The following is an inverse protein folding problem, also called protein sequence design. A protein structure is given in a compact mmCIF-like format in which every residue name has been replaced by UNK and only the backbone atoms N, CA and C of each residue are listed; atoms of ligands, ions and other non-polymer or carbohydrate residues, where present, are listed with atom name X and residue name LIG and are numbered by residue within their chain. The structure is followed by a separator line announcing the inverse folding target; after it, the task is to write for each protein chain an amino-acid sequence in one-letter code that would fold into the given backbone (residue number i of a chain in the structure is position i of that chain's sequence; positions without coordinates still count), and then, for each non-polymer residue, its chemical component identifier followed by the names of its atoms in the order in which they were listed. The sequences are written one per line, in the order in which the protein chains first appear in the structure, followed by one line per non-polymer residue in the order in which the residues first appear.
data_IF_769316291547
#
_entry.id   IF_769316291547
#
_cell.length_a   1.000
_cell.length_b   1.000
_cell.length_c   1.000
_cell.angle_alpha   90.00
_cell.angle_beta   90.00
_cell.angle_gamma   90.00
#
_symmetry.space_group_name_H-M   'P 1'
#
loop_
_entity.id
_entity.type
_entity.pdbx_description
1 polymer ?
#
# COMPACT_ATOMS: atom_id res chain seq x y z
N UNK A 1 -16.68 7.73 13.80
CA UNK A 1 -15.37 7.58 13.23
C UNK A 1 -14.11 7.05 14.06
N UNK A 2 -14.35 6.35 15.30
CA UNK A 2 -13.13 5.93 15.36
C UNK A 2 -13.13 4.34 15.29
N UNK A 3 -13.96 3.58 14.60
CA UNK A 3 -14.35 2.15 14.79
C UNK A 3 -13.35 1.80 12.93
N UNK A 4 -13.63 2.73 12.01
CA UNK A 4 -13.26 2.14 10.69
C UNK A 4 -11.64 2.54 10.98
N UNK A 5 -10.88 3.84 11.86
CA UNK A 5 -9.89 4.48 12.05
C UNK A 5 -8.86 3.28 12.66
N UNK A 6 -9.54 2.25 13.46
CA UNK A 6 -9.23 1.54 14.48
C UNK A 6 -9.16 0.34 13.54
N UNK A 7 -9.95 0.31 13.13
CA UNK A 7 -9.68 -1.11 11.97
C UNK A 7 -8.67 -0.97 10.96
N UNK A 8 -8.38 0.47 10.17
CA UNK A 8 -7.40 0.88 9.09
C UNK A 8 -5.94 0.58 10.11
N UNK A 9 -6.01 1.04 11.09
CA UNK A 9 -4.96 0.58 12.09
C UNK A 9 -3.97 -0.63 12.26
N UNK A 10 -5.04 -1.52 12.97
CA UNK A 10 -4.58 -3.30 12.98
C UNK A 10 -4.51 -3.82 11.35
N UNK A 11 -5.48 -3.49 10.43
CA UNK A 11 -5.21 -4.36 9.86
C UNK A 11 -3.78 -3.99 8.60
N UNK A 12 -3.69 -2.59 8.83
CA UNK A 12 -2.81 -1.67 7.95
C UNK A 12 -1.11 -2.64 8.46
N UNK A 13 -1.35 -2.71 9.91
CA UNK A 13 -0.14 -3.39 10.54
C UNK A 13 0.31 -4.89 10.21
N UNK A 14 -1.26 -5.27 10.37
CA UNK A 14 -1.16 -6.59 10.03
C UNK A 14 -0.10 -6.94 8.73
N UNK A 15 -1.01 -6.47 7.67
CA UNK A 15 -0.74 -6.69 6.57
C UNK A 15 0.92 -6.46 6.03
N UNK A 16 0.74 -4.75 6.86
CA UNK A 16 3.21 -4.60 6.61
C UNK A 16 3.94 -5.69 7.13
N UNK A 17 3.14 -6.45 8.47
CA UNK A 17 3.67 -7.77 8.79
C UNK A 17 3.92 -8.97 8.43
N UNK A 18 2.53 -8.96 7.26
CA UNK A 18 2.65 -10.33 6.30
C UNK A 18 3.48 -9.72 5.11
N UNK A 19 3.60 -8.61 4.85
CA UNK A 19 4.42 -8.17 3.44
C UNK A 19 6.21 -8.33 3.77
N UNK A 20 6.02 -8.04 4.94
CA UNK A 20 8.13 -8.38 5.89
C UNK A 20 7.95 -9.30 5.66
N UNK A 21 7.49 -10.76 6.26
CA UNK A 21 7.42 -11.98 6.64
C UNK A 21 7.59 -12.81 5.17
N UNK A 22 7.19 -12.48 4.21
CA UNK A 22 6.87 -12.60 2.45
C UNK A 22 8.43 -12.47 2.04
N UNK A 23 8.76 -11.44 2.22
CA UNK A 23 10.55 -10.55 2.00
C UNK A 23 11.41 -11.18 2.85
N UNK A 24 11.27 -11.43 3.70
CA UNK A 24 12.26 -12.31 4.79
C UNK A 24 12.42 -13.82 3.77
N UNK A 25 11.28 -14.39 3.88
CA UNK A 25 11.13 -16.38 3.42
C UNK A 25 12.11 -15.89 1.96
N UNK A 26 11.86 -14.58 1.26
CA UNK A 26 11.56 -14.89 -0.14
C UNK A 26 13.67 -14.65 -0.47
N UNK A 27 13.89 -14.00 0.68
CA UNK A 27 15.57 -13.62 1.26
C UNK A 27 15.96 -15.05 1.76
N UNK A 28 15.64 -16.03 2.51
CA UNK A 28 16.11 -16.72 2.95
C UNK A 28 15.82 -17.83 1.80
N UNK A 29 15.14 -17.98 1.18
CA UNK A 29 14.68 -19.38 0.51
C UNK A 29 15.50 -19.17 -0.95
N UNK A 30 15.14 -18.22 -1.63
CA UNK A 30 15.40 -17.73 -3.09
C UNK A 30 17.05 -17.67 -3.36
N UNK A 31 18.05 -18.16 -3.82
CA UNK A 31 19.21 -18.12 -4.17
C UNK A 31 19.11 -16.76 -4.52
N UNK A 32 19.99 -15.53 -4.82
CA UNK A 32 20.33 -14.98 -5.42
C UNK A 32 19.17 -13.51 -5.58
N UNK A 33 18.33 -13.79 -4.76
CA UNK A 33 17.31 -13.22 -4.67
C UNK A 33 17.77 -11.24 -4.69
N UNK A 34 16.98 -10.61 -5.64
CA UNK A 34 17.50 -9.16 -5.82
C UNK A 34 17.35 -8.53 -4.19
N UNK A 35 18.07 -7.70 -4.04
CA UNK A 35 17.50 -7.14 -2.45
C UNK A 35 16.74 -5.94 -2.66
N UNK A 36 15.81 -6.27 -2.28
CA UNK A 36 14.66 -5.13 -2.23
C UNK A 36 14.49 -4.05 -1.40
N UNK A 37 15.49 -3.57 -1.26
CA UNK A 37 15.40 -2.13 -0.31
C UNK A 37 14.49 -1.09 -0.94
N UNK A 38 13.38 -1.09 -1.54
CA UNK A 38 11.96 -0.43 -1.06
C UNK A 38 11.18 -0.63 0.16
N UNK A 39 10.68 0.72 -0.04
CA UNK A 39 10.20 0.70 1.35
C UNK A 39 8.37 -0.02 1.25
N UNK A 40 8.23 -0.48 2.78
CA UNK A 40 7.30 -1.28 2.31
C UNK A 40 6.12 -0.52 2.79
N UNK A 41 5.50 -0.27 1.67
CA UNK A 41 4.59 0.70 2.05
C UNK A 41 2.93 0.01 1.35
N UNK A 42 1.39 0.15 2.05
CA UNK A 42 0.79 -1.29 1.74
C UNK A 42 -0.42 0.45 2.07
N UNK A 43 -1.55 0.21 0.68
CA UNK A 43 -2.81 1.08 1.13
C UNK A 43 -3.82 -0.06 1.31
N UNK A 44 -4.75 1.00 2.50
CA UNK A 44 -6.30 0.35 2.87
C UNK A 44 -7.15 1.30 2.35
N UNK A 45 -8.47 0.90 2.14
CA UNK A 45 -10.06 1.56 1.81
C UNK A 45 -10.68 1.01 3.09
N UNK A 46 -11.68 2.00 3.87
CA UNK A 46 -11.79 1.65 4.82
C UNK A 46 -13.66 2.28 4.74
N UNK A 47 -14.57 1.26 5.09
CA UNK A 47 -15.55 2.10 4.38
C UNK A 47 -16.90 2.59 5.93
N UNK A 48 -17.31 3.38 6.19
CA UNK A 48 -18.16 3.68 7.48
C UNK A 48 -19.44 4.30 6.67
N UNK A 49 -20.60 3.57 6.45
CA UNK A 49 -21.32 3.90 5.79
C UNK A 49 -21.23 4.24 4.43
N UNK A 50 -22.02 5.16 3.90
CA UNK A 50 -21.48 6.13 2.79
C UNK A 50 -19.70 6.96 2.48
N UNK A 51 -19.35 6.93 3.23
CA UNK A 51 -17.87 7.93 4.04
C UNK A 51 -16.96 6.42 3.26
N UNK A 52 -15.58 6.56 2.26
CA UNK A 52 -14.48 5.53 2.39
C UNK A 52 -13.60 6.59 2.50
N UNK A 53 -12.27 5.87 3.05
CA UNK A 53 -11.23 6.33 3.50
C UNK A 53 -10.07 5.39 2.90
N UNK A 54 -9.01 6.25 2.30
CA UNK A 54 -8.02 5.48 1.74
C UNK A 54 -7.06 6.16 2.54
N UNK A 55 -6.23 4.99 3.00
CA UNK A 55 -5.23 5.23 3.90
C UNK A 55 -3.77 4.50 3.49
N UNK A 56 -2.42 4.88 3.63
CA UNK A 56 -1.36 4.50 3.43
C UNK A 56 -0.64 4.15 4.89
N UNK A 57 -0.01 2.94 4.63
CA UNK A 57 0.95 2.08 5.94
C UNK A 57 1.76 2.15 5.73
N UNK A 58 3.04 2.39 6.60
CA UNK A 58 4.16 2.29 6.26
C UNK A 58 4.95 2.04 7.76
N UNK A 59 6.48 1.36 7.54
CA UNK A 59 7.14 1.34 8.85
C UNK A 59 8.40 2.34 8.77
N UNK A 60 8.62 2.82 10.02
CA UNK A 60 10.29 3.84 10.42
C UNK A 60 10.47 3.36 10.98
N UNK A 61 11.78 2.57 10.79
CA UNK A 61 12.26 2.23 12.61
C UNK A 61 11.42 0.57 12.62
N UNK A 62 10.85 0.36 13.52
CA UNK A 62 9.96 -0.38 14.24
C UNK A 62 8.76 0.29 14.58
N UNK A 63 8.48 1.78 14.12
CA UNK A 63 7.16 2.30 14.49
C UNK A 63 6.42 2.28 12.78
N UNK A 64 4.91 1.67 13.64
CA UNK A 64 3.77 1.48 12.33
C UNK A 64 3.28 2.77 12.26
N UNK A 65 3.03 3.29 10.84
CA UNK A 65 2.53 4.37 10.88
C UNK A 65 1.33 4.46 9.73
N UNK A 66 0.56 5.52 9.54
CA UNK A 66 -0.29 5.34 8.62
C UNK A 66 -0.92 6.75 8.71
N UNK A 67 -1.12 7.12 7.58
CA UNK A 67 -1.62 8.59 7.39
C UNK A 67 -2.71 8.39 6.41
N UNK A 68 -4.04 9.72 6.83
CA UNK A 68 -5.52 9.35 5.50
C UNK A 68 -4.64 10.19 4.45
N UNK A 69 -4.64 9.21 3.22
CA UNK A 69 -4.84 10.11 2.11
C UNK A 69 -6.25 11.22 1.65
N UNK A 70 -7.01 10.36 1.54
CA UNK A 70 -8.76 10.65 1.28
C UNK A 70 -9.56 10.37 1.96
N UNK A 71 -10.96 10.79 1.95
CA UNK A 71 -12.24 10.63 2.82
C UNK A 71 -12.78 10.98 1.31
N UNK A 72 -13.46 10.24 0.84
CA UNK A 72 -15.15 10.42 -0.35
C UNK A 72 -16.76 9.58 0.87
N UNK A 73 -17.06 10.87 0.43
CA UNK A 73 -19.07 10.69 0.06
C UNK A 73 -19.21 9.90 -1.02
N UNK A 74 -19.48 8.40 -0.97
CA UNK A 74 -20.10 7.76 -2.02
C UNK A 74 -21.57 8.68 -2.85
N UNK A 75 -22.37 8.70 -2.01
CA UNK A 75 -23.43 9.56 -2.30
C UNK A 75 -23.24 10.86 -3.07
N UNK A 76 -22.46 11.21 -3.27
CA UNK A 76 -21.71 12.32 -4.46
C UNK A 76 -20.81 11.67 -5.74
N UNK A 77 -21.86 11.76 -6.99
CA UNK A 77 -21.55 11.18 -7.70
C UNK A 77 -19.76 10.90 -8.61
N UNK A 78 -19.75 12.81 -8.04
CA UNK A 78 -18.38 12.70 -8.35
C UNK A 78 -17.35 12.31 -7.70
N UNK A 79 -17.59 11.91 -6.39
CA UNK A 79 -16.94 11.49 -5.21
C UNK A 79 -16.48 10.17 -5.27
N UNK A 80 -17.86 9.33 -5.75
CA UNK A 80 -17.57 7.83 -6.23
C UNK A 80 -16.68 7.60 -7.18
N UNK A 81 -17.07 8.78 -8.36
CA UNK A 81 -16.13 8.54 -9.25
C UNK A 81 -14.34 8.47 -9.55
N UNK A 82 -14.51 9.87 -8.50
CA UNK A 82 -13.02 9.83 -8.04
C UNK A 82 -12.47 8.49 -7.18
N UNK A 83 -13.23 8.36 -6.01
CA UNK A 83 -13.03 7.04 -5.46
C UNK A 83 -12.50 5.91 -5.84
N UNK A 84 -13.29 5.38 -7.13
CA UNK A 84 -12.81 4.66 -8.08
C UNK A 84 -11.60 4.34 -8.85
N UNK A 85 -11.17 5.65 -9.30
CA UNK A 85 -9.94 6.33 -9.97
C UNK A 85 -8.90 6.20 -9.19
N UNK A 86 -8.90 5.94 -7.72
CA UNK A 86 -8.05 6.33 -6.98
C UNK A 86 -6.82 4.96 -6.65
N UNK A 87 -8.00 4.06 -6.31
CA UNK A 87 -6.83 2.48 -6.43
C UNK A 87 -6.40 2.58 -7.98
N UNK A 88 -6.92 2.45 -9.13
CA UNK A 88 -6.66 2.41 -9.95
C UNK A 88 -4.91 3.38 -10.49
N UNK A 89 -4.84 4.60 -9.80
CA UNK A 89 -3.58 5.28 -9.82
C UNK A 89 -2.61 4.54 -9.14
N UNK A 90 -2.81 3.98 -7.73
CA UNK A 90 -2.48 3.65 -7.09
C UNK A 90 -1.53 2.71 -7.81
N UNK A 91 -2.06 1.56 -8.67
CA UNK A 91 -1.52 0.31 -9.23
C UNK A 91 -1.25 0.80 -10.18
N UNK A 92 -1.37 1.72 -11.09
CA UNK A 92 -0.65 2.22 -12.23
C UNK A 92 0.65 2.43 -11.82
N UNK A 93 0.70 3.54 -10.88
CA UNK A 93 1.88 3.81 -9.76
C UNK A 93 2.83 2.73 -9.61
N UNK A 94 2.31 1.22 -8.88
CA UNK A 94 3.14 0.33 -8.83
C UNK A 94 3.70 -0.36 -9.84
N UNK A 95 3.12 -0.45 -11.09
CA UNK A 95 3.69 -0.66 -12.05
C UNK A 95 5.00 -0.12 -12.91
N UNK A 96 4.85 1.27 -12.57
CA UNK A 96 5.58 1.89 -12.86
C UNK A 96 6.88 1.68 -12.17
N UNK A 97 7.15 1.64 -10.97
CA UNK A 97 8.04 0.81 -10.10
C UNK A 97 8.75 -0.32 -10.60
N UNK A 98 7.81 -1.32 -10.70
CA UNK A 98 8.00 -2.66 -11.16
C UNK A 98 9.00 -2.24 -12.52
N UNK A 99 8.54 -1.60 -13.59
CA UNK A 99 9.37 -1.42 -15.28
C UNK A 99 10.88 -0.15 -14.72
N UNK A 100 10.87 0.55 -13.81
CA UNK A 100 11.86 1.15 -13.56
C UNK A 100 12.49 0.87 -13.03
N UNK A 101 12.43 -0.95 -12.12
CA UNK A 101 13.68 -1.61 -11.68
C UNK A 101 13.87 -2.91 -12.44
N UNK A 102 13.40 -2.82 -13.50
CA UNK A 102 13.24 -3.83 -14.70
C UNK A 102 14.33 -3.29 -15.85
N UNK A 103 13.99 -1.81 -15.70
CA UNK A 103 14.97 -1.41 -17.13
C UNK A 103 16.24 -1.28 -16.45
N UNK A 104 16.53 -0.46 -15.34
CA UNK A 104 17.29 -0.80 -14.54
C UNK A 104 18.34 -1.78 -14.39
N UNK A 105 17.80 -2.90 -14.17
CA UNK A 105 18.98 -4.76 -13.90
C UNK A 105 19.35 -4.84 -15.68
N UNK A 106 18.64 -4.43 -16.72
CA UNK A 106 18.85 -4.46 -18.35
C UNK A 106 20.17 -3.58 -18.38
N UNK A 107 20.32 -2.68 -17.92
CA UNK A 107 21.57 -1.00 -17.87
C UNK A 107 22.94 -1.63 -17.46
N UNK A 108 22.74 -2.78 -16.59
CA UNK A 108 24.39 -3.03 -15.89
C UNK A 108 25.15 -4.59 -16.47
N UNK A 109 24.59 -5.04 -17.45
CA UNK A 109 25.01 -6.11 -18.51
C UNK A 109 25.30 -5.58 -19.87
#
# INVERSE_FOLDING_TARGET
MVGAQNQAAVDGACALNILRDLKNTVNTYVPHAPVNRQRQIFFSVVTEGPIHELWVHYQIDEAYHMTLLRIWRTTIPKEAREFVRSPGKILSWGDLTGIETALRQQRTE
#
